data_IF_559282718111
#
_entry.id   IF_559282718111
#
_cell.length_a   1.000
_cell.length_b   1.000
_cell.length_c   1.000
_cell.angle_alpha   90.00
_cell.angle_beta   90.00
_cell.angle_gamma   90.00
#
_symmetry.space_group_name_H-M   'P 1'
#
loop_
_entity.id
_entity.type
_entity.pdbx_description
1 polymer ?
#
# COMPACT_ATOMS: atom_id res chain seq x y z
N UNK A 1 12.42 8.93 -1.48
CA UNK A 1 11.35 7.59 -1.28
C UNK A 1 11.88 6.91 -2.75
N UNK A 2 12.16 5.21 -2.74
CA UNK A 2 12.42 4.53 -3.60
C UNK A 2 11.24 3.79 -4.42
N UNK A 3 11.34 3.22 -5.52
CA UNK A 3 10.50 2.43 -6.18
C UNK A 3 11.13 1.11 -6.44
N UNK A 4 10.14 0.23 -6.25
CA UNK A 4 10.68 -1.32 -6.83
C UNK A 4 9.26 -1.43 -7.50
N UNK A 5 9.08 -2.14 -8.99
CA UNK A 5 8.41 -2.54 -9.54
C UNK A 5 8.47 -4.46 -10.00
N UNK A 6 7.67 -4.42 -9.77
CA UNK A 6 7.50 -6.35 -9.69
C UNK A 6 8.44 -6.69 -8.52
N UNK A 7 8.70 -6.74 -7.61
CA UNK A 7 9.48 -6.54 -5.94
C UNK A 7 8.81 -8.49 -5.84
N UNK A 8 9.74 -9.42 -5.83
CA UNK A 8 9.75 -10.43 -5.70
C UNK A 8 9.73 -10.62 -3.56
N UNK A 9 8.17 -11.34 -3.63
CA UNK A 9 8.03 -11.02 -1.58
C UNK A 9 8.04 -13.02 -1.63
N UNK A 10 9.16 -13.60 -0.67
CA UNK A 10 9.38 -14.82 -0.31
C UNK A 10 9.13 -14.68 1.29
N UNK A 11 8.09 -14.97 1.72
CA UNK A 11 7.90 -15.40 2.98
C UNK A 11 8.04 -17.11 3.67
N UNK A 12 7.27 -18.03 2.91
CA UNK A 12 7.38 -19.30 2.43
C UNK A 12 7.41 -19.84 1.09
N UNK A 13 7.81 -20.69 1.20
CA UNK A 13 6.64 -21.76 -0.25
C UNK A 13 5.33 -22.00 -0.30
N UNK A 14 4.75 -21.80 0.27
CA UNK A 14 3.08 -21.43 0.25
C UNK A 14 2.75 -19.43 0.09
N UNK A 15 3.33 -18.66 0.83
CA UNK A 15 3.48 -17.43 0.78
C UNK A 15 4.22 -16.81 -0.06
N UNK A 16 3.96 -17.11 -1.16
CA UNK A 16 5.29 -15.70 -2.39
C UNK A 16 4.48 -15.45 -3.51
N UNK A 17 5.15 -14.28 -3.88
CA UNK A 17 4.76 -13.56 -5.05
C UNK A 17 5.44 -12.52 -5.00
N UNK A 18 4.56 -11.52 -6.06
CA UNK A 18 5.33 -9.97 -6.69
C UNK A 18 4.28 -9.01 -6.12
N UNK A 19 5.12 -7.95 -5.92
CA UNK A 19 4.34 -6.63 -5.36
C UNK A 19 4.36 -5.76 -6.91
N UNK A 20 3.44 -5.40 -7.04
CA UNK A 20 3.79 -4.76 -8.46
C UNK A 20 3.99 -3.21 -8.58
N UNK A 21 3.70 -2.54 -7.60
CA UNK A 21 4.81 -1.92 -7.08
C UNK A 21 4.96 -1.60 -5.46
N UNK A 22 6.11 -1.40 -5.07
CA UNK A 22 6.36 -1.12 -3.88
C UNK A 22 7.33 0.06 -4.01
N UNK A 23 6.59 1.29 -2.74
CA UNK A 23 7.20 2.83 -2.91
C UNK A 23 7.73 2.07 -1.01
N UNK A 24 9.07 3.11 -0.81
CA UNK A 24 9.28 2.77 0.31
C UNK A 24 10.55 4.19 1.01
N UNK A 25 10.31 4.51 2.23
CA UNK A 25 11.39 5.19 3.06
C UNK A 25 12.12 4.62 4.02
N UNK A 26 12.86 5.20 4.21
CA UNK A 26 13.59 4.62 5.73
C UNK A 26 12.43 4.29 6.68
N UNK A 27 11.55 4.95 6.88
CA UNK A 27 10.01 4.48 7.94
C UNK A 27 8.42 4.76 7.53
N UNK A 28 8.34 4.45 6.16
CA UNK A 28 7.12 4.52 5.50
C UNK A 28 7.45 3.65 4.35
N UNK A 29 6.55 3.12 4.31
CA UNK A 29 6.14 2.09 2.72
C UNK A 29 4.38 2.31 2.10
N UNK A 30 4.33 2.22 1.35
CA UNK A 30 3.06 1.92 -0.14
C UNK A 30 3.43 0.73 -0.87
N UNK A 31 2.57 -0.24 -0.98
CA UNK A 31 1.99 -1.11 -1.97
C UNK A 31 1.21 -0.25 -2.66
N UNK A 32 1.49 -0.81 -3.93
CA UNK A 32 0.21 -0.50 -5.02
C UNK A 32 -0.22 -1.56 -5.98
N UNK A 33 -1.57 -2.65 -5.71
CA UNK A 33 -2.02 -3.55 -6.23
C UNK A 33 -2.19 -2.79 -7.86
N UNK A 34 -1.80 -3.32 -8.84
CA UNK A 34 -2.58 -2.90 -10.20
C UNK A 34 -3.31 -3.73 -10.98
N UNK A 35 -4.42 -3.24 -11.65
CA UNK A 35 -5.58 -4.25 -12.02
C UNK A 35 -5.96 -3.74 -13.30
N UNK A 36 -6.90 -4.36 -13.68
CA UNK A 36 -7.21 -3.61 -15.80
C UNK A 36 -8.55 -2.86 -15.25
N UNK A 37 -9.69 -3.72 -14.17
CA UNK A 37 -10.83 -3.46 -13.65
C UNK A 37 -11.49 -3.42 -11.82
N UNK A 38 -11.27 -5.22 -12.13
CA UNK A 38 -11.95 -5.57 -10.63
C UNK A 38 -10.93 -5.28 -9.62
N UNK A 39 -11.64 -3.85 -8.93
CA UNK A 39 -10.63 -3.10 -7.55
C UNK A 39 -10.99 -4.16 -6.31
N UNK A 40 -12.11 -5.10 -6.63
CA UNK A 40 -12.67 -5.89 -5.38
C UNK A 40 -11.65 -7.32 -5.06
N UNK A 41 -11.68 -7.54 -6.48
CA UNK A 41 -10.33 -8.27 -6.23
C UNK A 41 -9.12 -8.25 -5.93
N UNK A 42 -8.98 -7.27 -6.58
CA UNK A 42 -7.43 -6.45 -6.49
C UNK A 42 -7.11 -6.05 -4.88
N UNK A 43 -8.16 -5.65 -4.51
CA UNK A 43 -8.29 -5.67 -2.87
C UNK A 43 -7.97 -6.80 -1.85
N UNK A 44 -8.52 -8.03 -2.29
CA UNK A 44 -8.22 -9.23 -1.53
C UNK A 44 -7.09 -9.43 -1.75
N UNK A 45 -6.21 -9.30 -3.24
CA UNK A 45 -4.70 -9.50 -3.46
C UNK A 45 -3.63 -8.74 -2.60
N UNK A 46 -4.36 -7.12 -2.60
CA UNK A 46 -3.36 -5.87 -1.54
C UNK A 46 -3.53 -6.77 0.33
N UNK A 47 -4.09 -7.08 0.53
CA UNK A 47 -4.90 -7.38 1.77
C UNK A 47 -3.97 -8.92 2.01
N UNK A 48 -3.55 -9.65 1.28
CA UNK A 48 -2.57 -10.83 1.42
C UNK A 48 -1.07 -10.73 1.43
N UNK A 49 -0.97 -9.61 0.08
CA UNK A 49 0.50 -8.57 -0.11
C UNK A 49 1.06 -7.73 1.34
N UNK A 50 -0.04 -6.99 2.00
CA UNK A 50 -0.05 -6.55 3.48
C UNK A 50 0.53 -7.44 4.42
N UNK A 51 -0.43 -8.81 4.72
CA UNK A 51 -0.13 -9.72 5.64
C UNK A 51 1.25 -10.23 5.28
N UNK A 52 1.65 -10.81 4.12
CA UNK A 52 3.12 -11.03 3.21
C UNK A 52 4.33 -9.84 3.96
N UNK A 53 3.72 -8.48 3.76
CA UNK A 53 5.06 -8.18 4.41
C UNK A 53 4.71 -7.36 5.49
N UNK A 54 3.86 -7.82 6.17
CA UNK A 54 4.15 -8.04 7.81
C UNK A 54 4.70 -8.58 8.11
N UNK A 55 5.10 -10.41 7.62
CA UNK A 55 5.38 -11.07 8.00
C UNK A 55 7.07 -11.68 7.43
N UNK A 56 7.14 -10.91 6.54
CA UNK A 56 8.34 -10.34 5.93
C UNK A 56 9.62 -9.55 6.76
N UNK A 57 8.83 -8.44 7.04
CA UNK A 57 9.48 -7.46 7.58
C UNK A 57 9.67 -7.14 8.88
N UNK A 58 10.97 -6.45 9.58
CA UNK A 58 11.32 -6.41 10.83
C UNK A 58 10.95 -5.10 11.11
N UNK A 59 10.50 -4.21 10.16
CA UNK A 59 10.17 -2.57 10.57
C UNK A 59 8.87 -2.65 11.62
N UNK A 60 9.20 -1.58 12.62
CA UNK A 60 8.73 -1.23 13.65
C UNK A 60 6.66 -0.72 13.10
N UNK A 61 7.22 -0.46 12.00
CA UNK A 61 5.48 0.70 11.48
C UNK A 61 4.26 -0.27 12.03
N UNK A 62 3.40 0.54 12.77
CA UNK A 62 2.32 -0.35 13.17
C UNK A 62 1.03 -0.39 12.19
N UNK A 63 1.11 0.29 11.12
CA UNK A 63 0.07 0.73 10.22
C UNK A 63 1.01 0.17 8.77
N UNK A 64 0.77 -0.64 7.72
CA UNK A 64 0.63 -0.65 6.54
C UNK A 64 0.02 -0.07 5.70
N UNK A 65 0.19 0.42 4.65
CA UNK A 65 -0.42 1.14 3.57
C UNK A 65 -0.41 0.43 2.17
N UNK A 66 -1.65 0.39 1.70
CA UNK A 66 -1.62 -0.07 0.84
C UNK A 66 -3.33 0.59 -0.12
N UNK A 67 -2.66 0.64 -1.81
CA UNK A 67 -3.59 0.62 -2.63
C UNK A 67 -4.17 -0.27 -3.92
N UNK A 68 -5.05 -0.22 -4.22
CA UNK A 68 -5.15 -1.07 -5.58
C UNK A 68 -5.75 0.03 -6.51
N UNK A 69 -5.25 -0.24 -7.76
CA UNK A 69 -5.00 1.30 -8.78
C UNK A 69 -5.82 0.55 -10.08
N UNK A 70 -6.94 0.91 -10.98
CA UNK A 70 -6.95 0.15 -11.95
C UNK A 70 -6.45 1.76 -13.24
N UNK A 71 -5.46 2.37 -12.49
CA UNK A 71 -5.00 3.96 -13.49
C UNK A 71 -5.76 5.02 -13.35
N UNK A 72 -7.26 5.11 -13.93
CA UNK A 72 -8.12 5.75 -13.55
C UNK A 72 -8.74 5.93 -12.05
N UNK A 73 -8.66 5.28 -11.21
CA UNK A 73 -9.57 4.75 -10.14
C UNK A 73 -8.52 4.08 -9.04
N UNK A 74 -8.34 4.78 -7.99
CA UNK A 74 -7.46 4.14 -6.69
C UNK A 74 -8.50 4.40 -5.50
N UNK A 75 -8.49 2.73 -4.81
CA UNK A 75 -8.98 2.51 -3.65
C UNK A 75 -7.77 2.50 -2.56
N UNK A 76 -7.70 2.60 -1.41
CA UNK A 76 -7.07 2.29 -0.90
C UNK A 76 -7.13 1.37 0.47
N UNK A 77 -6.50 0.73 1.65
CA UNK A 77 -5.97 0.44 2.72
C UNK A 77 -5.35 -0.27 3.34
N UNK A 78 -5.40 -0.33 4.85
CA UNK A 78 -4.35 -0.25 5.73
C UNK A 78 -4.21 -1.90 6.20
N UNK A 79 -3.03 -2.35 6.95
CA UNK A 79 -3.19 -3.37 7.50
C UNK A 79 -3.07 -2.43 9.06
N UNK A 80 -3.49 -3.11 10.10
CA UNK A 80 -3.17 -2.42 11.58
C UNK A 80 -2.69 -3.99 12.42
N UNK A 81 -1.14 -3.57 12.50
CA UNK A 81 -0.28 -4.95 12.65
C UNK A 81 -0.75 -5.30 13.90
N UNK A 82 -0.85 -4.51 14.90
CA UNK A 82 -1.13 -4.97 16.50
C UNK A 82 -2.67 -5.84 16.60
N UNK A 83 -2.98 -5.12 15.99
CA UNK A 83 -4.96 -5.67 15.50
C UNK A 83 -5.22 -7.24 14.51
N UNK A 84 -3.83 -6.91 13.65
CA UNK A 84 -4.17 -8.16 12.66
C UNK A 84 -5.57 -7.95 12.07
N UNK A 85 -5.70 -6.68 11.18
CA UNK A 85 -7.04 -5.88 10.58
C UNK A 85 -6.54 -5.25 9.81
N UNK A 86 -7.26 -6.32 8.57
CA UNK A 86 -7.01 -5.32 7.15
C UNK A 86 -8.44 -4.42 7.14
N UNK A 87 -8.38 -3.29 6.78
CA UNK A 87 -9.78 -1.95 7.17
C UNK A 87 -9.73 -1.91 5.23
N UNK A 88 -10.53 -1.86 4.55
CA UNK A 88 -10.44 -0.92 3.26
C UNK A 88 -11.21 0.24 3.09
N UNK A 89 -11.07 0.98 2.78
CA UNK A 89 -11.40 2.47 2.74
C UNK A 89 -12.27 2.25 1.57
N UNK A 90 -13.43 2.46 1.64
CA UNK A 90 -14.77 2.46 0.09
C UNK A 90 -14.70 4.10 -0.54
N UNK A 91 -14.04 4.51 -0.20
CA UNK A 91 -13.64 6.18 -0.77
C UNK A 91 -12.99 5.66 -1.86
N UNK A 92 -13.30 6.19 -3.47
CA UNK A 92 -12.52 5.87 -4.53
C UNK A 92 -11.97 7.22 -4.71
N UNK A 93 -10.69 7.38 -5.11
CA UNK A 93 -10.34 8.29 -5.85
C UNK A 93 -9.85 8.27 -7.58
N UNK A 94 -10.50 9.02 -7.93
CA UNK A 94 -10.79 9.14 -9.63
C UNK A 94 -9.75 10.16 -10.50
N UNK A 95 -8.81 9.84 -11.46
CA UNK A 95 -7.93 10.67 -12.08
C UNK A 95 -8.99 10.66 -13.28
N UNK A 96 -9.04 12.07 -13.84
CA UNK A 96 -8.28 13.10 -13.34
C UNK A 96 -9.23 14.19 -11.97
N UNK A 97 -10.20 13.78 -11.36
CA UNK A 97 -11.55 14.18 -11.13
C UNK A 97 -10.91 14.42 -9.77
N UNK A 98 -10.38 13.67 -8.90
CA UNK A 98 -10.25 13.75 -7.51
C UNK A 98 -8.33 13.56 -7.23
N UNK A 99 -7.23 13.73 -8.17
CA UNK A 99 -6.10 14.11 -8.21
C UNK A 99 -5.29 14.86 -7.62
N UNK A 100 -6.08 15.94 -7.23
CA UNK A 100 -5.41 16.67 -6.38
C UNK A 100 -5.53 16.28 -4.90
N UNK A 101 -6.96 15.33 -4.51
CA UNK A 101 -6.76 14.97 -3.32
C UNK A 101 -5.54 13.29 -3.08
N UNK A 102 -5.85 13.01 -3.93
CA UNK A 102 -4.93 11.16 -4.29
C UNK A 102 -3.48 12.30 -4.19
N UNK A 103 -2.82 12.79 -4.87
CA UNK A 103 -1.92 13.88 -4.33
C UNK A 103 -1.64 13.96 -2.77
N UNK A 104 -2.47 14.42 -2.22
CA UNK A 104 -1.90 14.69 -1.11
C UNK A 104 -1.85 13.68 0.32
N UNK A 105 -2.64 12.82 -0.43
CA UNK A 105 -2.31 10.67 0.16
C UNK A 105 -1.33 10.60 0.21
N UNK A 106 -0.82 10.45 -0.95
CA UNK A 106 0.57 9.74 -1.66
C UNK A 106 1.93 10.30 -0.52
N UNK A 107 1.66 11.66 -0.69
CA UNK A 107 2.50 12.67 -0.34
C UNK A 107 2.42 12.62 1.36
N UNK A 108 1.26 12.37 1.97
CA UNK A 108 1.23 12.38 3.36
C UNK A 108 1.48 10.73 3.78
N UNK A 109 1.38 9.72 2.77
CA UNK A 109 1.75 8.30 3.12
C UNK A 109 3.20 7.90 3.05
N UNK A 110 3.96 8.76 1.91
CA UNK A 110 5.72 8.56 1.64
C UNK A 110 6.31 9.53 2.21
N UNK A 111 5.52 11.24 2.79
CA UNK A 111 6.38 12.34 3.27
C UNK A 111 6.52 12.26 4.57
N UNK A 112 7.78 12.36 4.86
CA UNK A 112 8.17 12.63 6.25
C UNK A 112 7.71 13.36 7.41
N UNK A 113 6.48 13.07 8.61
CA UNK A 113 5.83 13.51 9.28
C UNK A 113 7.08 14.88 9.70
N UNK A 114 7.43 15.36 9.67
CA UNK A 114 8.45 16.30 10.42
C UNK A 114 7.59 17.34 11.15
N UNK A 115 6.44 16.76 11.78
CA UNK A 115 6.46 17.41 12.88
C UNK A 115 6.80 17.68 13.78
N UNK A 116 8.26 18.18 14.14
CA UNK A 116 8.84 18.00 15.49
C UNK A 116 10.98 18.45 14.89
N UNK A 117 10.85 19.59 14.13
CA UNK A 117 12.06 19.88 14.22
C UNK A 117 12.17 21.66 13.50
N UNK A 118 11.38 22.42 14.48
CA UNK A 118 11.96 23.77 14.67
C UNK A 118 11.40 24.17 15.81
#
# INVERSE_FOLDING_TARGET
>A
AQLRIEYPLTVTEYLKGYLDYYLYTDSKLLVIEAKNANIQRGFTQLAVELIALDLWSDADQLILQGAVSTGDIWQFGLLHREHKQVTQDLNLYRVPADLEELFRILVAVLGDSGAGRE
#
